data_IF_584996377930
#
_entry.id   IF_584996377930
#
_cell.length_a   1.000
_cell.length_b   1.000
_cell.length_c   1.000
_cell.angle_alpha   90.00
_cell.angle_beta   90.00
_cell.angle_gamma   90.00
#
_symmetry.space_group_name_H-M   'P 1'
#
loop_
_entity.id
_entity.type
_entity.pdbx_description
1 polymer ?
#
# COMPACT_ATOMS: atom_id res chain seq x y z
N UNK A 1 12.76 -9.94 12.07
CA UNK A 1 14.11 -9.62 11.64
C UNK A 1 15.44 -9.85 12.60
N UNK A 2 15.19 -9.01 13.40
CA UNK A 2 15.88 -8.87 14.71
C UNK A 2 16.05 -10.27 15.52
N UNK A 3 15.64 -10.96 15.84
CA UNK A 3 15.87 -12.51 16.61
C UNK A 3 16.25 -13.43 15.91
N UNK A 4 16.19 -13.71 14.55
CA UNK A 4 16.71 -14.58 13.92
C UNK A 4 18.59 -14.19 13.45
N UNK A 5 18.46 -12.78 12.89
CA UNK A 5 19.68 -12.13 13.14
C UNK A 5 20.92 -12.48 13.86
N UNK A 6 20.15 -12.11 15.54
CA UNK A 6 20.48 -12.66 16.56
C UNK A 6 20.99 -13.59 16.59
N UNK A 7 20.16 -14.31 16.84
CA UNK A 7 20.73 -15.91 16.84
C UNK A 7 22.00 -16.52 15.72
N UNK A 8 21.77 -15.92 14.51
CA UNK A 8 22.74 -16.26 13.80
C UNK A 8 24.15 -15.52 14.20
N UNK A 9 24.15 -14.40 14.51
CA UNK A 9 25.07 -13.95 14.76
C UNK A 9 25.99 -14.80 16.38
N UNK A 10 25.33 -14.90 17.38
CA UNK A 10 25.71 -15.38 18.36
C UNK A 10 26.22 -17.02 18.06
N UNK A 11 25.32 -17.66 17.34
CA UNK A 11 26.17 -18.96 16.82
C UNK A 11 27.74 -19.22 15.43
N UNK A 12 27.09 -18.22 15.05
CA UNK A 12 28.06 -17.75 14.09
C UNK A 12 29.46 -17.93 15.00
N UNK A 13 29.39 -16.36 15.84
CA UNK A 13 30.50 -16.03 16.04
C UNK A 13 30.95 -17.33 17.54
N UNK A 14 30.15 -18.09 17.69
CA UNK A 14 30.96 -19.54 18.57
C UNK A 14 31.87 -20.23 17.95
N UNK A 15 31.17 -20.32 16.90
CA UNK A 15 31.78 -21.38 15.49
C UNK A 15 32.82 -20.94 15.15
N UNK A 16 33.03 -19.89 15.23
CA UNK A 16 34.20 -18.88 14.48
C UNK A 16 35.09 -18.99 16.38
N UNK A 17 34.69 -18.71 16.90
CA UNK A 17 36.05 -18.43 17.86
C UNK A 17 36.34 -20.05 18.45
N UNK A 18 35.47 -21.27 17.67
CA UNK A 18 36.12 -22.45 17.78
C UNK A 18 37.08 -23.17 16.93
N UNK A 19 37.63 -21.88 15.91
CA UNK A 19 37.91 -22.55 15.03
C UNK A 19 37.84 -22.73 13.66
N UNK A 20 36.64 -22.31 13.34
CA UNK A 20 35.52 -22.88 12.05
C UNK A 20 35.87 -21.55 11.25
N UNK A 21 36.58 -21.60 9.67
CA UNK A 21 36.26 -20.81 8.83
C UNK A 21 35.47 -19.64 8.89
N UNK A 22 35.17 -18.61 8.71
CA UNK A 22 33.77 -17.93 8.78
C UNK A 22 33.30 -17.81 7.33
N UNK A 23 34.27 -17.85 6.29
CA UNK A 23 33.71 -17.67 4.92
C UNK A 23 33.11 -19.47 4.46
N UNK A 24 33.25 -20.83 5.55
CA UNK A 24 32.66 -21.72 4.91
C UNK A 24 31.10 -21.75 5.68
N UNK A 25 31.14 -21.14 7.40
CA UNK A 25 29.94 -20.45 7.62
C UNK A 25 29.04 -19.99 7.22
N UNK A 26 29.86 -18.87 6.47
CA UNK A 26 28.92 -17.92 5.75
C UNK A 26 28.08 -18.72 4.56
N UNK A 27 28.75 -19.58 3.85
CA UNK A 27 28.61 -20.50 2.41
C UNK A 27 27.34 -21.29 3.15
N UNK A 28 27.83 -22.02 4.49
CA UNK A 28 26.60 -23.26 4.82
C UNK A 28 25.53 -22.51 5.19
N UNK A 29 25.50 -21.30 5.67
CA UNK A 29 24.72 -20.25 6.06
C UNK A 29 23.35 -19.69 4.40
N UNK A 30 24.25 -19.88 3.81
CA UNK A 30 23.38 -19.04 2.80
C UNK A 30 22.94 -20.49 1.56
N UNK A 31 23.72 -21.90 1.75
CA UNK A 31 22.96 -23.47 1.19
C UNK A 31 21.77 -23.44 2.08
N UNK A 32 21.68 -23.10 3.76
CA UNK A 32 20.96 -22.90 4.11
C UNK A 32 19.66 -22.39 4.39
N UNK A 33 19.95 -21.64 3.93
CA UNK A 33 18.94 -20.60 4.17
C UNK A 33 17.78 -20.48 2.48
N UNK A 34 18.50 -21.01 1.44
CA UNK A 34 18.42 -21.42 0.06
C UNK A 34 17.09 -22.50 -0.05
N UNK A 35 18.02 -23.91 0.97
CA UNK A 35 16.93 -24.83 1.35
C UNK A 35 15.69 -24.90 1.95
N UNK A 36 15.60 -23.57 3.12
CA UNK A 36 14.63 -23.20 3.82
C UNK A 36 13.11 -22.36 2.88
N UNK A 37 13.98 -21.82 2.25
CA UNK A 37 13.01 -20.54 1.55
C UNK A 37 12.29 -21.50 0.50
N UNK A 38 13.24 -22.49 -0.58
CA UNK A 38 12.62 -23.30 -1.27
C UNK A 38 11.42 -24.34 -0.27
N UNK A 39 12.13 -24.79 0.48
CA UNK A 39 10.80 -25.42 1.21
C UNK A 39 9.53 -24.84 1.90
N UNK A 40 10.14 -23.30 2.26
CA UNK A 40 8.69 -22.66 2.82
C UNK A 40 7.50 -22.23 1.00
N UNK A 41 8.18 -22.12 -0.16
CA UNK A 41 7.62 -22.22 -0.82
C UNK A 41 6.82 -23.27 -1.46
N UNK A 42 7.41 -24.42 -1.20
CA UNK A 42 6.74 -26.00 -1.19
C UNK A 42 4.94 -25.78 -0.66
N UNK A 43 5.60 -25.40 0.73
CA UNK A 43 4.24 -25.55 1.90
C UNK A 43 2.99 -23.78 1.49
N UNK A 44 3.79 -22.83 0.69
CA UNK A 44 3.02 -21.67 0.70
C UNK A 44 1.71 -21.93 -0.06
N UNK A 45 0.52 -20.91 0.29
CA UNK A 45 -0.70 -21.27 -0.51
C UNK A 45 -0.90 -19.77 -1.12
N UNK A 46 -1.62 -19.64 -1.73
CA UNK A 46 -2.35 -18.70 -2.20
C UNK A 46 -3.59 -18.08 -1.75
N UNK A 47 -3.54 -17.06 -1.25
CA UNK A 47 -4.72 -16.34 -0.76
C UNK A 47 -6.10 -15.56 -1.64
N UNK A 48 -6.61 -16.52 -1.69
CA UNK A 48 -7.70 -16.15 -2.69
C UNK A 48 -9.23 -15.33 -2.19
N UNK A 49 -9.45 -15.58 -0.49
CA UNK A 49 -10.85 -15.17 -0.14
C UNK A 49 -10.38 -14.49 0.62
N UNK A 50 -11.47 -13.61 1.21
CA UNK A 50 -12.26 -12.35 2.17
C UNK A 50 -11.41 -12.61 3.31
N UNK A 51 -11.77 -13.71 4.03
CA UNK A 51 -11.61 -14.30 5.16
C UNK A 51 -9.93 -14.21 5.46
N UNK A 52 -9.32 -15.14 4.62
CA UNK A 52 -7.90 -15.37 4.36
C UNK A 52 -6.70 -13.73 4.23
N UNK A 53 -8.00 -12.80 3.60
CA UNK A 53 -7.47 -11.63 3.77
C UNK A 53 -7.16 -10.83 5.10
N UNK A 54 -8.34 -11.07 5.50
CA UNK A 54 -8.98 -10.50 7.17
C UNK A 54 -8.12 -11.00 7.95
N UNK A 55 -7.83 -12.32 8.07
CA UNK A 55 -7.27 -13.67 8.83
C UNK A 55 -5.54 -12.87 9.02
N UNK A 56 -5.06 -12.87 8.00
CA UNK A 56 -3.56 -12.04 7.16
C UNK A 56 -3.62 -10.65 7.99
N UNK A 57 -4.39 -9.74 7.57
CA UNK A 57 -4.58 -8.33 8.36
C UNK A 57 -4.63 -8.44 9.97
N UNK A 58 -5.26 -9.35 10.33
CA UNK A 58 -5.76 -9.12 11.99
C UNK A 58 -4.42 -9.52 12.34
N UNK A 59 -3.84 -10.59 12.05
CA UNK A 59 -2.58 -11.42 12.10
C UNK A 59 -0.94 -10.06 12.52
N UNK A 60 -1.52 -9.48 11.48
CA UNK A 60 -0.48 -8.37 11.28
C UNK A 60 -0.64 -7.31 11.95
N UNK A 61 -1.45 -6.29 12.12
CA UNK A 61 -1.90 -5.90 13.33
C UNK A 61 -2.70 -5.96 14.40
N UNK A 62 -2.85 -7.57 14.61
CA UNK A 62 -3.07 -7.39 16.23
C UNK A 62 -4.79 -7.37 16.81
N UNK A 63 -5.60 -6.45 16.07
CA UNK A 63 -6.70 -6.84 15.93
C UNK A 63 -7.49 -7.16 14.54
N UNK A 64 -8.58 -7.60 14.95
CA UNK A 64 -9.77 -8.45 14.28
C UNK A 64 -10.52 -7.28 13.63
N UNK A 65 -10.99 -6.15 14.21
CA UNK A 65 -11.57 -5.23 13.67
C UNK A 65 -11.02 -4.63 12.19
N UNK A 66 -9.53 -4.09 12.31
CA UNK A 66 -8.85 -3.81 11.50
C UNK A 66 -8.47 -4.90 10.29
N UNK A 67 -8.27 -6.29 10.90
CA UNK A 67 -8.81 -6.93 9.55
C UNK A 67 -9.84 -6.83 8.61
N UNK A 68 -10.67 -6.79 9.19
CA UNK A 68 -12.17 -7.25 8.57
C UNK A 68 -12.21 -5.48 7.55
N UNK A 69 -11.61 -4.40 7.87
CA UNK A 69 -12.13 -3.41 7.71
C UNK A 69 -11.02 -3.25 6.37
N UNK A 70 -9.94 -3.58 6.62
CA UNK A 70 -8.56 -4.39 5.48
C UNK A 70 -9.32 -4.87 4.28
N UNK A 71 -9.93 -6.42 4.98
CA UNK A 71 -10.80 -6.96 3.80
C UNK A 71 -11.71 -6.84 3.12
N UNK A 72 -12.64 -5.69 3.87
CA UNK A 72 -13.68 -5.07 2.93
C UNK A 72 -12.84 -3.89 2.28
N UNK A 73 -11.95 -3.03 2.29
CA UNK A 73 -11.61 -2.20 2.00
C UNK A 73 -10.95 -2.86 0.33
N UNK A 74 -10.16 -4.12 0.52
CA UNK A 74 -9.43 -5.06 -1.05
C UNK A 74 -11.08 -5.97 -1.57
N UNK A 75 -12.34 -6.16 -1.11
CA UNK A 75 -12.96 -6.14 -1.67
C UNK A 75 -13.54 -5.17 -2.78
N UNK A 76 -13.68 -3.90 -2.44
CA UNK A 76 -14.06 -2.89 -2.83
C UNK A 76 -13.33 -2.34 -3.89
N UNK A 77 -12.21 -2.05 -4.01
CA UNK A 77 -10.92 -1.66 -4.72
C UNK A 77 -10.14 -2.78 -5.77
N UNK A 78 -10.50 -4.45 -5.43
CA UNK A 78 -10.00 -4.80 -6.12
C UNK A 78 -8.51 -5.50 -5.61
N UNK A 79 -8.06 -6.71 -5.92
CA UNK A 79 -6.33 -7.10 -5.27
C UNK A 79 -5.42 -5.78 -5.94
N UNK A 80 -5.24 -5.37 -7.12
CA UNK A 80 -4.63 -4.89 -7.65
C UNK A 80 -4.78 -2.96 -7.16
N UNK A 81 -5.79 -2.74 -6.45
CA UNK A 81 -6.46 -1.46 -5.74
C UNK A 81 -5.15 -0.63 -5.05
N UNK A 82 -5.32 0.54 -4.50
CA UNK A 82 -4.44 1.50 -3.57
C UNK A 82 -5.31 1.69 -2.46
N UNK A 83 -4.88 1.14 -1.26
CA UNK A 83 -5.70 1.57 -0.02
C UNK A 83 -4.80 2.51 0.48
N UNK A 84 -5.56 3.65 0.65
CA UNK A 84 -4.65 4.96 1.35
C UNK A 84 -4.69 5.31 2.89
N UNK A 85 -3.91 5.23 3.98
CA UNK A 85 -4.41 5.65 5.31
C UNK A 85 -4.24 7.34 5.23
N UNK A 86 -5.68 8.19 6.05
CA UNK A 86 -5.56 9.06 6.41
C UNK A 86 -5.97 9.21 7.81
N UNK A 87 -5.67 10.45 8.15
CA UNK A 87 -5.92 10.32 10.01
C UNK A 87 -7.57 11.41 9.87
N UNK A 88 -8.25 10.09 10.64
CA UNK A 88 -9.36 10.48 10.90
C UNK A 88 -9.24 11.95 11.70
N UNK A 89 -9.91 12.96 11.79
CA UNK A 89 -10.88 14.06 12.83
C UNK A 89 -11.96 13.45 13.98
N UNK A 90 -12.39 11.72 13.53
CA UNK A 90 -13.81 11.16 14.54
C UNK A 90 -12.92 10.23 15.54
N UNK A 91 -13.95 9.71 16.18
CA UNK A 91 -13.30 8.59 17.53
C UNK A 91 -13.27 7.08 16.33
N UNK A 92 -13.99 7.36 15.48
CA UNK A 92 -13.96 5.50 14.64
C UNK A 92 -13.43 5.54 13.22
N UNK A 93 -12.63 4.27 12.79
CA UNK A 93 -12.23 4.58 11.93
C UNK A 93 -12.95 4.11 10.20
N UNK A 94 -13.01 4.89 9.78
CA UNK A 94 -13.72 5.23 8.54
C UNK A 94 -13.46 4.11 7.46
N UNK A 95 -14.21 3.72 6.59
CA UNK A 95 -13.85 3.10 5.14
C UNK A 95 -14.39 3.88 4.02
N UNK A 96 -13.92 4.82 3.11
CA UNK A 96 -14.27 5.58 2.04
C UNK A 96 -13.51 5.03 0.54
N UNK A 97 -14.41 4.56 -0.27
CA UNK A 97 -14.33 4.14 -1.42
C UNK A 97 -13.99 5.61 -2.80
N UNK A 98 -12.97 5.99 -2.91
CA UNK A 98 -13.35 6.74 -4.38
C UNK A 98 -13.65 6.33 -5.33
N UNK A 99 -14.58 6.69 -5.61
CA UNK A 99 -14.97 6.29 -7.38
C UNK A 99 -14.41 7.08 -8.43
N UNK A 100 -13.69 6.80 -9.30
CA UNK A 100 -13.05 7.32 -10.48
C UNK A 100 -11.83 7.83 -10.27
N UNK A 101 -11.29 9.36 -10.33
CA UNK A 101 -9.96 9.47 -10.62
C UNK A 101 -10.05 11.02 -9.85
N UNK A 102 -9.30 11.38 -8.87
CA UNK A 102 -9.19 12.19 -7.91
C UNK A 102 -7.83 12.61 -7.76
N UNK A 103 -7.45 14.24 -8.04
CA UNK A 103 -6.04 14.78 -7.82
C UNK A 103 -6.07 15.70 -6.91
N UNK A 104 -5.42 15.95 -6.24
CA UNK A 104 -5.24 16.58 -4.97
C UNK A 104 -5.04 18.25 -5.28
N UNK A 105 -6.00 18.94 -6.17
CA UNK A 105 -5.87 20.12 -7.06
C UNK A 105 -7.60 20.46 -7.22
N UNK A 106 -8.13 21.85 -6.49
CA UNK A 106 -8.81 22.12 -6.80
C UNK A 106 -9.64 22.95 -7.93
N UNK A 107 -10.29 23.81 -7.96
CA UNK A 107 -11.02 25.06 -8.81
C UNK A 107 -10.04 26.05 -8.50
N UNK A 108 -9.25 26.73 -9.45
CA UNK A 108 -8.55 27.83 -9.56
C UNK A 108 -9.32 29.39 -8.97
N UNK A 109 -10.63 29.19 -9.11
CA UNK A 109 -10.92 30.77 -8.84
C UNK A 109 -12.06 30.47 -8.16
N UNK A 110 -12.98 30.97 -6.88
CA UNK A 110 -14.32 30.56 -6.31
C UNK A 110 -15.74 31.24 -7.41
N UNK A 111 -15.45 31.55 -8.74
CA UNK A 111 -16.02 31.52 -9.49
C UNK A 111 -16.99 29.83 -10.05
N UNK A 112 -15.72 29.12 -10.28
CA UNK A 112 -15.78 27.96 -10.68
C UNK A 112 -16.80 27.17 -10.10
N UNK A 113 -17.48 27.54 -8.53
CA UNK A 113 -18.01 27.11 -7.69
C UNK A 113 -19.65 26.99 -8.03
N UNK A 114 -19.92 25.83 -8.72
CA UNK A 114 -21.80 25.67 -8.70
C UNK A 114 -22.60 25.29 -7.34
N UNK A 115 -22.07 24.75 -6.56
CA UNK A 115 -22.63 24.71 -5.40
C UNK A 115 -21.93 25.13 -4.41
N UNK A 116 -23.01 26.77 -3.97
CA UNK A 116 -22.02 27.60 -3.07
C UNK A 116 -22.47 26.58 -1.41
N UNK A 117 -23.21 25.84 -0.62
CA UNK A 117 -23.32 25.44 0.22
C UNK A 117 -22.19 24.44 0.78
N UNK A 118 -21.93 23.40 -0.14
CA UNK A 118 -20.66 22.87 -0.02
C UNK A 118 -19.38 23.20 -0.41
N UNK A 119 -19.45 24.60 -1.19
CA UNK A 119 -18.15 24.89 -1.72
C UNK A 119 -17.19 24.10 -2.76
N UNK A 120 -18.23 23.09 -3.74
CA UNK A 120 -17.98 22.57 -4.90
C UNK A 120 -18.29 22.60 -6.29
N UNK A 121 -17.58 22.42 -7.11
CA UNK A 121 -17.59 22.72 -8.94
C UNK A 121 -18.38 21.06 -9.04
N UNK A 122 -19.56 21.28 -9.58
CA UNK A 122 -20.46 20.07 -9.99
C UNK A 122 -20.55 20.26 -11.25
N UNK A 123 -20.15 18.91 -12.43
CA UNK A 123 -20.34 19.93 -13.89
C UNK A 123 -20.27 18.38 -14.36
N UNK A 124 -21.66 18.46 -14.96
CA UNK A 124 -22.44 17.43 -16.11
C UNK A 124 -21.89 16.66 -17.09
N UNK A 125 -21.47 15.56 -17.54
CA UNK A 125 -20.61 15.48 -18.89
C UNK A 125 -19.95 16.36 -19.40
N UNK A 126 -18.69 17.12 -18.62
CA UNK A 126 -18.03 18.05 -19.07
C UNK A 126 -17.06 17.26 -19.81
N UNK A 127 -16.20 18.18 -20.89
CA UNK A 127 -15.31 18.01 -21.74
C UNK A 127 -13.69 18.28 -21.40
N UNK A 128 -13.32 17.69 -21.30
CA UNK A 128 -11.45 17.69 -20.16
C UNK A 128 -11.09 18.32 -21.15
N UNK A 129 -9.99 19.32 -21.17
CA UNK A 129 -8.80 19.91 -22.06
C UNK A 129 -7.45 19.47 -20.66
N UNK A 130 -6.71 18.47 -21.57
CA UNK A 130 -5.67 18.66 -21.03
C UNK A 130 -3.74 19.24 -21.68
N UNK A 131 -3.41 19.43 -20.93
CA UNK A 131 -2.15 20.37 -21.45
C UNK A 131 -1.02 20.08 -20.49
N UNK A 132 -0.06 20.04 -21.01
CA UNK A 132 1.06 20.30 -20.87
C UNK A 132 2.36 21.59 -20.48
N UNK A 133 1.51 22.48 -20.74
CA UNK A 133 1.58 23.95 -21.17
C UNK A 133 0.49 25.06 -20.48
N UNK A 134 1.25 25.66 -19.37
CA UNK A 134 0.36 26.72 -19.00
C UNK A 134 -0.26 27.59 -19.79
N UNK A 135 -1.68 28.12 -19.37
CA UNK A 135 -2.13 28.91 -20.56
C UNK A 135 -2.16 30.31 -19.81
N UNK A 136 -1.46 30.83 -21.06
CA UNK A 136 -1.44 32.56 -20.16
C UNK A 136 -2.06 33.29 -21.23
N UNK A 137 -2.06 32.99 -22.84
CA UNK A 137 -2.22 33.69 -23.91
C UNK A 137 -4.10 33.16 -24.22
N UNK A 138 -5.10 34.26 -24.24
CA UNK A 138 -6.38 33.14 -24.55
C UNK A 138 -6.68 32.99 -26.16
N UNK A 139 -5.46 33.33 -26.82
CA UNK A 139 -5.43 32.84 -28.54
C UNK A 139 -4.92 31.05 -28.29
N UNK A 140 -4.34 30.55 -26.94
CA UNK A 140 -4.02 28.93 -27.46
C UNK A 140 -5.45 28.38 -26.82
N UNK A 141 -6.28 28.60 -26.58
CA UNK A 141 -7.66 28.50 -26.43
C UNK A 141 -8.97 28.50 -27.50
N UNK A 142 -8.59 29.13 -28.34
CA UNK A 142 -9.74 29.39 -29.58
C UNK A 142 -9.55 28.99 -30.83
N UNK A 143 -10.46 28.53 -31.26
CA UNK A 143 -11.51 27.98 -31.25
C UNK A 143 -12.28 26.35 -30.75
N UNK A 144 -11.65 25.98 -29.61
CA UNK A 144 -11.82 25.53 -28.66
C UNK A 144 -13.31 24.62 -29.14
#
# INVERSE_FOLDING_TARGET
ATVLTQAIVREGLKNVTAGANPVGIRRGIELATQAAVKGLAEISQTVNSKESIAQVAAVSSGSKEIGELIAEAMEKVGNDGVITIEESKGIETELDVVEGMQFDRGYLSQYMVTNNDKMKAELEAPYILITDRKLSNIQDILPL
#
